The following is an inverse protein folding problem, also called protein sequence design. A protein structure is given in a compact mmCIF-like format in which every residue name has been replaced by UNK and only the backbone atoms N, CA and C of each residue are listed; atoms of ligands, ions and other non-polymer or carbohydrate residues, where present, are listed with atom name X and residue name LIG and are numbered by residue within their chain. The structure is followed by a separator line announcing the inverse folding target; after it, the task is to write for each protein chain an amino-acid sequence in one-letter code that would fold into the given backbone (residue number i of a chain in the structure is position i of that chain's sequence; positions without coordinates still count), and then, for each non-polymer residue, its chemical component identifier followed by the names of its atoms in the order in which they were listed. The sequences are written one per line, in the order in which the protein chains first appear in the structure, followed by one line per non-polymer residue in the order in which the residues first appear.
data_IF_001266120580
#
_entry.id   IF_001266120580
#
_cell.length_a   1.000
_cell.length_b   1.000
_cell.length_c   1.000
_cell.angle_alpha   90.00
_cell.angle_beta   90.00
_cell.angle_gamma   90.00
#
_symmetry.space_group_name_H-M   'P 1'
#
loop_
_entity.id
_entity.type
_entity.pdbx_description
1 polymer ?
#
# COMPACT_ATOMS: atom_id res chain seq x y z
N UNK A 1 35.25 -26.43 16.90
CA UNK A 1 33.97 -26.85 16.30
C UNK A 1 32.84 -25.66 15.10
N UNK A 2 33.35 -26.14 14.06
CA UNK A 2 32.36 -25.42 12.92
C UNK A 2 31.43 -26.24 12.98
N UNK A 3 30.22 -25.25 13.24
CA UNK A 3 29.00 -25.26 12.85
C UNK A 3 28.52 -25.95 11.32
N UNK A 4 28.15 -27.18 10.77
CA UNK A 4 27.24 -27.05 9.63
C UNK A 4 27.21 -26.15 8.93
N UNK A 5 27.22 -25.35 7.65
CA UNK A 5 26.68 -24.41 7.06
C UNK A 5 25.03 -25.21 6.93
N UNK A 6 23.65 -24.36 6.69
CA UNK A 6 22.85 -24.96 6.39
C UNK A 6 22.66 -24.86 4.99
N UNK A 7 22.68 -26.33 4.38
CA UNK A 7 22.33 -26.35 2.63
C UNK A 7 21.15 -25.54 2.30
N UNK A 8 20.80 -25.41 1.14
CA UNK A 8 19.30 -24.37 0.62
C UNK A 8 18.71 -25.08 0.55
N UNK A 9 18.91 -26.15 0.58
CA UNK A 9 17.58 -27.38 0.93
C UNK A 9 16.80 -27.58 2.32
N UNK A 10 17.78 -27.91 3.47
CA UNK A 10 17.81 -27.73 4.50
C UNK A 10 16.92 -26.64 5.17
N UNK A 11 17.37 -25.08 4.81
CA UNK A 11 16.80 -23.68 4.66
C UNK A 11 15.35 -23.97 4.29
N UNK A 12 15.39 -24.37 2.93
CA UNK A 12 13.74 -24.75 2.13
C UNK A 12 12.87 -25.32 3.61
N UNK A 13 12.76 -26.41 4.05
CA UNK A 13 12.15 -27.15 4.89
C UNK A 13 12.22 -26.12 6.51
N UNK A 14 12.83 -25.82 6.82
CA UNK A 14 12.51 -24.73 7.79
C UNK A 14 12.30 -23.82 7.77
N UNK A 15 11.85 -22.76 6.53
CA UNK A 15 11.20 -21.85 6.21
C UNK A 15 9.48 -22.49 6.14
N UNK A 16 9.09 -23.36 5.83
CA UNK A 16 7.65 -23.41 5.90
C UNK A 16 6.71 -23.55 7.10
N UNK A 17 7.40 -24.00 8.60
CA UNK A 17 7.00 -23.75 9.55
C UNK A 17 6.61 -22.48 10.42
N UNK A 18 7.78 -21.20 9.68
CA UNK A 18 7.45 -20.10 10.20
C UNK A 18 6.26 -19.54 9.34
N UNK A 19 6.10 -19.81 7.65
CA UNK A 19 5.31 -19.31 7.26
C UNK A 19 3.90 -19.71 7.06
N UNK A 20 3.73 -21.02 7.75
CA UNK A 20 2.46 -21.27 8.28
C UNK A 20 1.89 -20.87 9.60
N UNK A 21 2.77 -20.62 10.95
CA UNK A 21 2.67 -20.28 11.78
C UNK A 21 2.66 -18.48 11.92
N UNK A 22 3.17 -17.83 10.91
CA UNK A 22 3.29 -16.28 10.81
C UNK A 22 2.49 -16.11 9.92
N UNK A 23 1.63 -15.26 10.20
CA UNK A 23 0.82 -14.15 8.46
C UNK A 23 1.80 -13.85 7.22
N UNK A 24 2.95 -13.24 8.03
CA UNK A 24 4.01 -12.64 7.06
C UNK A 24 5.46 -12.82 7.96
N UNK A 25 6.40 -13.06 6.90
CA UNK A 25 7.55 -12.98 7.44
C UNK A 25 8.48 -12.32 6.22
N UNK A 26 9.59 -11.39 6.99
CA UNK A 26 10.45 -10.42 6.75
C UNK A 26 11.72 -11.64 6.15
N UNK A 27 12.33 -11.28 5.42
CA UNK A 27 13.61 -11.96 4.81
C UNK A 27 14.74 -11.71 5.58
N UNK A 28 14.76 -10.43 5.94
CA UNK A 28 15.90 -9.88 6.73
C UNK A 28 15.67 -10.89 8.17
N UNK A 29 14.32 -11.28 8.88
CA UNK A 29 14.47 -11.70 10.36
C UNK A 29 14.65 -13.06 9.95
N UNK A 30 14.54 -13.56 9.02
CA UNK A 30 14.31 -15.32 8.29
C UNK A 30 16.26 -15.32 8.26
N UNK A 31 16.87 -14.52 7.59
CA UNK A 31 18.22 -14.41 7.18
C UNK A 31 18.70 -14.64 9.04
N UNK A 32 19.09 -13.70 9.90
CA UNK A 32 19.05 -13.48 10.66
C UNK A 32 19.17 -15.33 12.24
N UNK A 33 17.39 -15.09 11.88
CA UNK A 33 17.11 -16.63 12.44
C UNK A 33 17.91 -17.64 11.77
N UNK A 34 17.96 -17.95 10.83
CA UNK A 34 18.80 -19.61 10.16
C UNK A 34 20.40 -19.21 10.18
N UNK A 35 20.78 -17.89 10.14
CA UNK A 35 21.97 -17.47 9.98
C UNK A 35 23.33 -17.82 8.84
N UNK A 36 21.71 -17.59 7.50
CA UNK A 36 22.39 -17.57 6.26
C UNK A 36 22.37 -16.08 5.88
N UNK A 37 22.58 -15.58 4.10
CA UNK A 37 22.30 -14.59 3.99
C UNK A 37 20.99 -14.27 3.39
N UNK A 38 20.52 -12.58 3.49
CA UNK A 38 19.25 -12.56 2.83
C UNK A 38 19.25 -13.26 1.76
N UNK A 39 20.07 -12.98 0.73
CA UNK A 39 19.92 -13.67 -0.87
C UNK A 39 19.76 -14.88 -0.94
N UNK A 40 20.35 -16.06 0.06
CA UNK A 40 20.27 -17.48 0.12
C UNK A 40 18.51 -17.43 0.61
N UNK A 41 17.81 -16.61 1.75
CA UNK A 41 16.72 -16.67 1.99
C UNK A 41 15.65 -16.82 0.63
N UNK A 42 16.07 -15.57 -0.12
CA UNK A 42 15.39 -14.94 -1.09
C UNK A 42 15.24 -15.88 -2.19
N UNK A 43 16.84 -16.44 -2.73
CA UNK A 43 16.48 -18.16 -3.55
C UNK A 43 15.62 -18.71 -2.83
N UNK A 44 15.75 -19.35 -1.76
CA UNK A 44 14.89 -20.11 -1.10
C UNK A 44 13.18 -20.57 -1.24
N UNK A 45 12.64 -19.09 -1.47
CA UNK A 45 11.49 -18.55 -1.34
C UNK A 45 11.19 -18.62 -2.98
N UNK A 46 11.96 -18.95 -3.85
CA UNK A 46 11.65 -18.73 -5.54
C UNK A 46 10.45 -20.00 -5.51
N UNK A 47 11.08 -20.91 -5.20
CA UNK A 47 10.29 -22.30 -5.58
C UNK A 47 8.57 -22.19 -4.94
N UNK A 48 8.72 -21.47 -3.46
CA UNK A 48 7.28 -21.35 -3.41
C UNK A 48 6.20 -20.33 -4.17
N UNK A 49 7.11 -19.06 -4.43
CA UNK A 49 6.42 -18.22 -5.14
C UNK A 49 5.58 -18.72 -6.30
N UNK A 50 7.30 -19.80 -7.19
CA UNK A 50 6.02 -20.45 -8.73
C UNK A 50 5.50 -21.44 -8.11
N UNK A 51 5.22 -21.66 -7.45
CA UNK A 51 3.93 -22.63 -6.68
C UNK A 51 2.58 -22.27 -6.10
N UNK A 52 2.45 -20.79 -6.18
CA UNK A 52 1.50 -19.93 -5.63
C UNK A 52 1.74 -19.71 -3.89
N UNK A 53 2.55 -20.19 -2.96
CA UNK A 53 2.50 -20.49 -1.80
C UNK A 53 2.69 -19.83 -1.02
N UNK A 54 3.57 -18.78 -1.46
CA UNK A 54 4.06 -17.16 -1.25
C UNK A 54 3.90 -15.90 -2.23
N UNK A 55 4.07 -15.22 -1.91
CA UNK A 55 4.17 -13.99 -2.15
C UNK A 55 4.44 -12.94 -2.12
N UNK A 56 5.62 -12.42 -2.66
CA UNK A 56 6.46 -11.15 -2.02
C UNK A 56 6.02 -9.73 -2.63
N UNK A 57 5.88 -8.88 -1.48
CA UNK A 57 5.87 -7.40 -1.52
C UNK A 57 6.65 -6.37 -1.54
N UNK A 58 6.63 -5.38 -2.28
CA UNK A 58 7.55 -4.57 -2.02
C UNK A 58 8.23 -4.28 -1.18
N UNK A 59 7.89 -3.84 -0.19
CA UNK A 59 8.57 -3.92 1.76
C UNK A 59 9.57 -5.15 1.78
N UNK A 60 9.80 -5.90 1.18
CA UNK A 60 10.22 -7.50 1.18
C UNK A 60 10.05 -8.39 2.03
N UNK A 61 8.45 -8.20 1.89
CA UNK A 61 7.71 -9.59 2.74
C UNK A 61 7.03 -9.86 2.61
N UNK A 62 7.02 -11.45 3.03
CA UNK A 62 6.71 -12.92 1.88
C UNK A 62 5.48 -12.86 2.98
N UNK A 63 4.15 -13.39 2.13
CA UNK A 63 3.15 -13.77 2.55
C UNK A 63 2.71 -14.85 2.25
N UNK A 64 1.93 -15.97 2.91
CA UNK A 64 1.19 -17.38 2.93
C UNK A 64 0.36 -17.09 1.60
N UNK A 65 -0.06 -17.08 0.76
CA UNK A 65 -1.50 -17.39 -0.28
C UNK A 65 -2.73 -16.94 0.64
N UNK A 66 -2.86 -17.92 1.50
CA UNK A 66 -4.21 -17.45 2.57
C UNK A 66 -4.17 -16.07 3.42
N UNK A 67 -2.74 -15.21 3.70
CA UNK A 67 -2.87 -14.05 4.23
C UNK A 67 -2.73 -13.18 3.20
N UNK A 68 -3.25 -13.62 1.98
CA UNK A 68 -2.70 -12.73 0.48
C UNK A 68 -4.15 -12.73 0.51
N UNK A 69 -5.00 -13.45 0.37
CA UNK A 69 -6.32 -13.79 0.09
C UNK A 69 -7.22 -12.82 1.03
N UNK A 70 -6.62 -13.05 2.58
CA UNK A 70 -7.34 -11.63 3.75
C UNK A 70 -7.12 -10.65 3.57
N UNK A 71 -5.82 -10.27 2.93
CA UNK A 71 -5.39 -8.62 3.13
C UNK A 71 -6.24 -8.49 1.42
N UNK A 72 -6.17 -9.16 0.34
CA UNK A 72 -7.04 -8.61 -0.82
C UNK A 72 -8.72 -8.39 -0.16
N UNK A 73 -9.16 -9.28 0.35
CA UNK A 73 -10.09 -8.64 0.49
C UNK A 73 -10.73 -7.44 1.85
N UNK A 74 -9.77 -7.17 2.65
CA UNK A 74 -9.98 -6.21 3.32
C UNK A 74 -9.63 -4.85 2.20
N UNK A 75 -8.88 -5.08 1.30
CA UNK A 75 -8.35 -3.96 0.64
C UNK A 75 -9.30 -4.06 -0.42
N UNK A 76 -10.20 -4.55 -0.79
CA UNK A 76 -11.62 -4.58 -1.99
C UNK A 76 -12.70 -3.69 -1.14
N UNK A 77 -12.97 -4.59 0.29
CA UNK A 77 -13.69 -3.79 1.31
C UNK A 77 -13.41 -2.22 1.45
N UNK A 78 -12.03 -2.04 2.21
CA UNK A 78 -12.03 -0.50 1.89
C UNK A 78 -12.03 0.06 0.84
N UNK A 79 -11.89 -0.16 -0.27
CA UNK A 79 -12.40 0.17 -2.14
C UNK A 79 -13.71 0.35 -1.96
N UNK A 80 -14.36 -0.26 -1.85
CA UNK A 80 -16.31 -0.41 -1.92
C UNK A 80 -16.61 0.89 -0.91
N UNK A 81 -15.68 0.52 0.22
CA UNK A 81 -15.96 2.01 1.46
C UNK A 81 -15.92 3.04 0.47
N UNK A 82 -15.04 3.31 0.16
CA UNK A 82 -14.15 4.84 -0.90
C UNK A 82 -15.40 4.84 -1.89
N UNK A 83 -16.46 4.29 -2.71
CA UNK A 83 -16.48 4.90 -3.57
C UNK A 83 -18.11 5.57 -2.87
N UNK A 84 -18.14 5.27 -1.04
CA UNK A 84 -19.23 6.50 -0.95
C UNK A 84 -18.76 8.29 -1.17
N UNK A 85 -17.59 8.14 -1.09
CA UNK A 85 -16.85 9.29 -1.12
C UNK A 85 -16.53 9.72 -2.57
N UNK A 86 -17.11 9.36 -3.33
CA UNK A 86 -16.86 9.98 -5.03
C UNK A 86 -17.99 9.71 -5.59
N UNK A 87 -18.23 11.19 -6.31
CA UNK A 87 -19.33 11.83 -7.34
C UNK A 87 -19.44 11.76 -8.67
N UNK A 88 -20.32 11.73 -9.54
CA UNK A 88 -20.19 12.06 -11.21
C UNK A 88 -19.29 13.17 -11.66
N UNK A 89 -18.48 13.37 -12.22
CA UNK A 89 -17.43 14.37 -12.78
C UNK A 89 -16.46 14.79 -11.74
N UNK A 90 -16.25 14.08 -10.94
CA UNK A 90 -15.28 14.45 -9.67
C UNK A 90 -13.91 14.44 -10.52
N UNK A 91 -13.25 15.38 -10.41
CA UNK A 91 -11.20 15.08 -10.79
C UNK A 91 -10.75 14.10 -8.99
N UNK A 92 -10.37 13.53 -9.58
CA UNK A 92 -9.51 12.30 -8.58
C UNK A 92 -8.03 12.18 -8.10
N UNK A 93 -7.23 12.71 -7.33
CA UNK A 93 -5.73 11.52 -7.58
C UNK A 93 -5.84 10.45 -6.57
N UNK A 94 -5.76 9.72 -7.45
CA UNK A 94 -5.43 7.83 -7.24
C UNK A 94 -3.65 7.73 -6.98
N UNK A 95 -3.69 7.16 -6.01
CA UNK A 95 -1.98 6.89 -5.47
C UNK A 95 -1.81 5.58 -6.13
N UNK A 96 -0.44 4.74 -5.95
CA UNK A 96 0.27 3.48 -5.70
C UNK A 96 -0.26 2.65 -5.11
N UNK A 97 0.28 1.78 -4.97
CA UNK A 97 0.16 0.88 -4.05
C UNK A 97 -1.49 -0.71 -4.65
N UNK A 98 -1.69 -1.41 -3.67
CA UNK A 98 -2.60 -2.33 -3.54
C UNK A 98 -3.98 -1.79 -3.56
N UNK A 99 -3.85 -1.27 -2.40
CA UNK A 99 -5.88 -1.05 -1.89
C UNK A 99 -5.91 0.47 -2.63
N UNK A 100 -5.88 1.10 -3.29
CA UNK A 100 -5.32 2.09 -4.91
C UNK A 100 -5.83 1.43 -5.67
N UNK A 101 -5.21 -0.03 -6.17
CA UNK A 101 -5.31 -0.63 -7.46
C UNK A 101 -6.80 -1.27 -7.42
N UNK A 102 -6.98 -1.81 -6.08
CA UNK A 102 -8.51 -2.09 -5.78
C UNK A 102 -9.29 -1.28 -5.90
N UNK A 103 -9.13 0.53 -5.38
CA UNK A 103 -10.28 1.35 -5.69
C UNK A 103 -10.10 1.54 -7.19
N UNK A 104 -9.01 1.76 -8.20
CA UNK A 104 -9.47 1.65 -8.97
C UNK A 104 -10.16 0.28 -9.97
N UNK A 105 -10.43 -1.00 -9.60
CA UNK A 105 -11.19 -1.77 -9.92
C UNK A 105 -12.63 -1.57 -9.99
N UNK A 106 -13.02 -1.11 -8.31
CA UNK A 106 -14.32 -0.82 -7.57
C UNK A 106 -14.62 0.28 -8.61
N UNK A 107 -14.00 1.22 -8.78
CA UNK A 107 -14.66 2.58 -9.98
C UNK A 107 -15.16 1.95 -11.22
N UNK A 108 -14.50 0.80 -12.00
CA UNK A 108 -15.18 0.68 -13.11
C UNK A 108 -16.37 0.04 -12.87
N UNK A 109 -17.17 0.96 -13.67
CA UNK A 109 -19.01 0.56 -14.07
C UNK A 109 -19.97 0.95 -13.01
N UNK A 110 -18.89 2.07 -12.10
CA UNK A 110 -19.82 2.59 -10.44
C UNK A 110 -19.97 4.20 -11.02
N UNK A 111 -19.63 4.56 -11.96
CA UNK A 111 -19.84 6.07 -12.44
C UNK A 111 -19.70 6.31 -14.19
N UNK A 112 -19.93 7.19 -14.59
CA UNK A 112 -20.46 7.32 -15.90
C UNK A 112 -19.43 8.40 -16.69
N UNK A 113 -18.49 9.51 -15.92
CA UNK A 113 -17.58 10.69 -15.89
C UNK A 113 -16.62 10.51 -14.63
N UNK A 114 -15.33 10.54 -14.83
CA UNK A 114 -14.33 11.23 -13.67
C UNK A 114 -13.27 11.36 -14.86
N UNK A 115 -12.35 11.98 -14.09
CA UNK A 115 -11.11 12.33 -14.29
C UNK A 115 -10.09 11.77 -13.27
N UNK A 116 -9.10 10.81 -13.78
CA UNK A 116 -8.37 10.03 -12.97
C UNK A 116 -6.95 10.74 -12.96
N UNK A 117 -6.41 11.49 -11.99
CA UNK A 117 -5.04 12.05 -12.21
C UNK A 117 -3.82 10.63 -11.62
N UNK A 118 -3.31 9.74 -11.96
CA UNK A 118 -2.75 8.59 -11.55
C UNK A 118 -1.32 8.37 -11.67
N UNK A 119 -0.50 8.10 -10.32
CA UNK A 119 1.02 8.14 -10.28
C UNK A 119 1.42 6.27 -10.71
N UNK A 120 0.34 5.50 -10.61
CA UNK A 120 0.35 4.17 -10.77
C UNK A 120 0.01 3.92 -12.49
N UNK A 121 1.37 2.97 -12.76
CA UNK A 121 1.11 2.19 -13.63
C UNK A 121 -0.39 0.88 -13.93
N UNK A 122 -0.11 0.23 -13.10
CA UNK A 122 -1.49 -1.11 -12.87
C UNK A 122 -2.90 -0.26 -12.53
N UNK A 123 -3.53 1.24 -11.91
CA UNK A 123 -4.29 1.47 -11.98
C UNK A 123 -4.70 2.17 -13.59
N UNK A 124 -3.79 2.72 -13.71
CA UNK A 124 -4.15 3.03 -15.19
C UNK A 124 -4.39 2.58 -16.34
N UNK A 125 -3.71 1.12 -16.62
CA UNK A 125 -4.43 -0.30 -17.21
C UNK A 125 -5.57 -0.03 -16.90
N UNK A 126 -6.03 -0.62 -15.65
CA UNK A 126 -7.48 -1.03 -15.31
C UNK A 126 -8.13 -0.30 -15.52
N UNK A 127 -8.38 0.78 -15.42
CA UNK A 127 -9.22 2.09 -16.14
C UNK A 127 -8.86 2.82 -17.10
N UNK A 128 -8.08 1.92 -18.10
CA UNK A 128 -8.04 2.74 -19.38
C UNK A 128 -9.21 2.11 -20.85
N UNK A 129 -10.01 1.02 -20.38
CA UNK A 129 -10.87 0.18 -20.35
C UNK A 129 -12.39 1.13 -20.19
N UNK A 130 -12.15 2.21 -19.40
CA UNK A 130 -13.70 2.61 -18.93
C UNK A 130 -13.56 4.02 -19.73
N UNK A 131 -14.77 5.03 -19.80
CA UNK A 131 -14.65 6.14 -20.28
C UNK A 131 -14.41 7.59 -19.54
N UNK A 132 -13.64 6.82 -18.37
CA UNK A 132 -12.65 7.87 -18.05
C UNK A 132 -12.23 8.89 -18.73
N UNK A 133 -11.45 10.21 -18.07
CA UNK A 133 -10.08 10.88 -18.34
C UNK A 133 -9.11 10.03 -17.46
N UNK A 134 -7.73 9.90 -18.40
CA UNK A 134 -7.12 9.07 -17.04
C UNK A 134 -5.77 9.87 -17.71
N UNK A 135 -4.83 10.42 -17.00
CA UNK A 135 -3.79 11.17 -16.95
C UNK A 135 -2.92 10.73 -15.68
N UNK A 136 -1.66 10.05 -16.31
CA UNK A 136 -0.70 9.40 -15.84
C UNK A 136 0.30 11.12 -15.65
N UNK A 137 0.74 10.62 -14.17
CA UNK A 137 1.86 12.20 -14.43
C UNK A 137 3.07 12.04 -14.96
N UNK A 138 4.08 10.97 -15.74
CA UNK A 138 4.70 10.32 -15.60
C UNK A 138 6.15 10.67 -14.70
N UNK A 139 7.68 10.51 -14.75
CA UNK A 139 8.36 10.28 -13.83
C UNK A 139 9.26 8.89 -13.79
N UNK A 140 9.91 8.75 -13.00
CA UNK A 140 10.66 7.48 -13.04
C UNK A 140 9.69 5.99 -12.60
N UNK A 141 10.04 4.86 -12.66
CA UNK A 141 9.41 3.75 -12.47
C UNK A 141 9.76 2.91 -11.23
N UNK A 142 9.27 2.98 -9.98
CA UNK A 142 9.86 2.49 -8.57
C UNK A 142 9.51 1.26 -9.14
N UNK A 143 10.29 0.38 -8.78
CA UNK A 143 10.14 -1.50 -9.28
C UNK A 143 9.19 -2.14 -7.89
N UNK A 144 8.91 -1.50 -7.14
CA UNK A 144 8.15 -1.99 -5.76
C UNK A 144 6.81 -1.95 -6.11
N UNK A 145 5.70 -1.28 -6.97
CA UNK A 145 4.86 -1.32 -7.01
C UNK A 145 4.26 -0.72 -8.11
N UNK A 146 5.50 -0.35 -9.80
CA UNK A 146 5.12 0.25 -10.80
C UNK A 146 4.54 1.48 -10.28
N UNK A 147 4.93 2.28 -9.27
CA UNK A 147 4.78 3.90 -8.89
C UNK A 147 5.50 4.71 -10.02
N UNK A 148 5.09 5.72 -10.21
CA UNK A 148 5.38 6.98 -10.73
C UNK A 148 5.93 7.82 -10.00
N UNK A 149 6.64 8.09 -9.82
CA UNK A 149 8.08 8.53 -8.78
C UNK A 149 8.88 10.14 -9.50
N UNK A 150 9.53 11.27 -8.68
CA UNK A 150 10.58 12.14 -8.62
C UNK A 150 9.78 12.83 -8.99
N UNK A 151 10.97 13.91 -9.69
CA UNK A 151 10.48 15.47 -9.88
C UNK A 151 9.27 15.50 -11.04
N UNK A 152 9.62 14.78 -11.86
CA UNK A 152 8.35 14.91 -13.02
C UNK A 152 7.26 14.78 -12.68
N UNK A 153 7.02 13.65 -11.52
CA UNK A 153 5.42 13.96 -11.40
C UNK A 153 4.99 14.41 -9.80
N UNK A 154 5.89 15.06 -9.24
CA UNK A 154 5.76 16.16 -8.44
C UNK A 154 5.05 17.31 -9.51
N UNK A 155 6.13 17.90 -10.43
CA UNK A 155 5.69 18.64 -11.00
C UNK A 155 4.32 18.68 -11.52
N UNK A 156 4.32 18.07 -12.52
CA UNK A 156 2.78 17.19 -12.85
C UNK A 156 1.62 17.21 -11.72
N UNK A 157 1.88 16.99 -10.93
CA UNK A 157 0.74 16.93 -9.91
C UNK A 157 0.60 18.32 -9.24
N UNK A 158 1.43 19.44 -9.31
CA UNK A 158 1.29 20.49 -8.34
C UNK A 158 0.55 21.14 -10.16
N UNK A 159 0.80 20.74 -10.81
CA UNK A 159 0.07 21.28 -12.10
C UNK A 159 -1.52 21.69 -12.13
N UNK A 160 -2.44 20.32 -11.11
CA UNK A 160 -3.81 20.20 -11.45
C UNK A 160 -3.89 20.40 -10.36
N UNK A 161 -5.76 20.64 -9.99
CA UNK A 161 -6.43 20.71 -8.80
C UNK A 161 -7.11 19.71 -9.22
N UNK A 162 -7.09 18.70 -7.74
CA UNK A 162 -8.36 17.36 -8.00
C UNK A 162 -9.55 17.76 -6.43
N UNK A 163 -10.69 17.14 -6.64
CA UNK A 163 -11.41 17.15 -5.67
C UNK A 163 -11.28 16.75 -4.57
N UNK A 164 -10.77 15.50 -4.91
CA UNK A 164 -10.03 14.31 -3.96
C UNK A 164 -8.92 13.68 -4.54
N UNK A 165 -8.33 13.37 -3.08
CA UNK A 165 -7.08 12.48 -3.12
C UNK A 165 -7.61 11.24 -2.02
N UNK A 166 -7.26 10.05 -3.10
CA UNK A 166 -6.80 8.64 -2.60
C UNK A 166 -5.80 8.27 -2.05
N UNK A 167 -4.99 8.17 -1.52
CA UNK A 167 -3.81 7.68 -0.99
C UNK A 167 -3.54 6.29 -0.16
N UNK A 168 -2.56 5.37 -0.49
CA UNK A 168 -2.14 4.38 0.12
C UNK A 168 -0.88 4.56 1.09
N UNK A 169 -1.13 4.09 2.21
CA UNK A 169 0.37 4.35 3.03
C UNK A 169 0.94 2.82 3.09
N UNK A 170 1.94 2.86 4.11
CA UNK A 170 3.13 1.59 4.67
C UNK A 170 2.52 1.86 5.96
N UNK A 171 2.43 2.76 6.81
CA UNK A 171 2.43 2.79 8.30
C UNK A 171 1.50 3.58 8.73
N UNK A 172 0.75 3.95 9.98
CA UNK A 172 0.50 4.54 10.71
C UNK A 172 0.44 4.55 12.21
N UNK A 173 1.08 5.73 12.75
CA UNK A 173 1.29 5.77 14.20
C UNK A 173 0.72 7.38 14.58
N UNK A 174 0.28 7.11 15.88
CA UNK A 174 -0.02 8.63 16.55
C UNK A 174 0.96 9.64 16.59
N UNK A 175 2.31 9.17 16.86
CA UNK A 175 3.50 10.20 16.53
C UNK A 175 4.29 10.44 15.65
N UNK A 176 4.15 9.48 14.35
CA UNK A 176 5.16 9.78 13.30
C UNK A 176 3.86 10.16 12.23
N UNK A 177 2.36 10.20 12.54
CA UNK A 177 1.35 10.26 11.44
C UNK A 177 1.36 8.74 10.15
N UNK A 178 1.15 9.67 8.93
CA UNK A 178 1.68 8.33 7.56
C UNK A 178 3.02 8.39 7.30
N UNK A 179 3.54 6.98 7.21
CA UNK A 179 4.12 6.80 6.71
C UNK A 179 4.54 5.85 5.20
N UNK A 180 5.74 6.35 4.64
CA UNK A 180 5.82 4.97 3.54
C UNK A 180 7.87 4.88 3.70
N UNK A 181 8.00 3.88 2.90
CA UNK A 181 9.95 3.33 3.21
C UNK A 181 10.07 4.14 2.59
N UNK A 182 10.22 5.07 1.01
CA UNK A 182 10.62 5.57 -0.26
C UNK A 182 10.37 7.35 -0.20
N UNK A 183 11.04 7.96 0.44
CA UNK A 183 11.28 9.55 0.36
C UNK A 183 10.60 10.00 -0.87
N UNK A 184 10.98 9.39 -2.14
CA UNK A 184 10.49 9.88 -3.63
C UNK A 184 8.93 9.48 -3.69
N UNK A 185 8.25 8.38 -3.29
CA UNK A 185 7.07 8.31 -2.80
C UNK A 185 6.46 9.20 -1.80
N UNK A 186 6.72 9.33 -0.97
CA UNK A 186 6.27 10.19 0.14
C UNK A 186 6.25 12.22 -0.73
N UNK A 187 7.11 12.37 -0.99
CA UNK A 187 6.94 13.73 -2.21
C UNK A 187 5.86 13.30 -3.26
N UNK A 188 5.57 12.29 -4.04
CA UNK A 188 4.42 12.11 -4.84
C UNK A 188 3.12 12.50 -3.89
N UNK A 189 3.13 11.63 -2.36
CA UNK A 189 1.77 11.61 -1.91
C UNK A 189 1.91 13.25 -1.20
N UNK A 190 2.68 14.28 -0.77
CA UNK A 190 2.73 14.98 -0.36
C UNK A 190 2.35 16.28 -1.09
N UNK A 191 2.56 16.23 -2.48
CA UNK A 191 1.96 16.78 -3.50
C UNK A 191 0.72 17.09 -4.15
N UNK A 192 -0.10 15.16 -3.95
CA UNK A 192 -1.43 15.07 -3.89
C UNK A 192 -2.11 15.91 -3.23
N UNK A 193 -1.72 15.78 -2.01
CA UNK A 193 -2.32 16.28 -0.51
C UNK A 193 -2.21 17.83 -1.21
N UNK A 194 -1.54 18.34 -1.14
CA UNK A 194 -1.44 20.00 -1.38
C UNK A 194 -2.17 20.84 -2.47
N UNK A 195 -2.59 19.51 -3.35
CA UNK A 195 -3.12 19.86 -4.74
C UNK A 195 -4.65 19.36 -4.49
N UNK A 196 -5.30 18.48 -3.68
CA UNK A 196 -6.84 18.20 -3.70
C UNK A 196 -7.24 18.76 -2.18
N UNK A 197 -8.88 18.92 -2.68
CA UNK A 197 -9.57 19.63 -1.60
C UNK A 197 -9.86 19.03 -0.41
N UNK A 198 -9.55 17.77 -0.25
CA UNK A 198 -10.16 16.53 0.52
C UNK A 198 -9.18 15.24 0.26
N UNK A 199 -8.46 14.94 1.23
CA UNK A 199 -7.45 13.83 1.25
C UNK A 199 -8.04 12.50 1.95
N UNK A 200 -8.18 11.37 1.43
CA UNK A 200 -8.23 10.13 1.93
C UNK A 200 -7.62 8.83 2.69
N UNK A 201 -7.00 8.92 3.32
CA UNK A 201 -5.72 7.54 3.15
C UNK A 201 -6.77 5.84 3.68
N UNK A 202 -6.14 5.21 2.53
CA UNK A 202 -6.89 3.72 2.35
C UNK A 202 -5.73 3.16 2.68
N UNK A 203 -6.08 2.54 4.38
CA UNK A 203 -5.35 1.80 4.80
C UNK A 203 -5.92 0.80 5.56
N UNK A 204 -5.24 -0.81 5.75
CA UNK A 204 -5.90 -1.94 5.99
C UNK A 204 -5.46 -1.93 7.50
N UNK A 205 -5.85 -2.57 8.49
CA UNK A 205 -5.76 -2.52 10.16
C UNK A 205 -4.49 -3.17 10.19
N UNK A 206 -3.56 -3.84 9.24
CA UNK A 206 -2.26 -4.13 9.24
C UNK A 206 -0.89 -2.90 9.09
N UNK A 207 -1.89 -1.82 8.98
CA UNK A 207 -0.93 -0.61 9.03
C UNK A 207 -0.64 -0.08 10.37
N UNK A 208 -1.54 -0.21 11.27
CA UNK A 208 -1.32 0.73 12.52
C UNK A 208 -0.85 0.16 13.04
N UNK A 209 0.45 1.03 14.37
CA UNK A 209 1.40 0.50 14.28
C UNK A 209 2.71 0.55 14.08
N UNK A 210 2.86 0.57 12.61
CA UNK A 210 3.87 0.71 12.15
C UNK A 210 4.17 1.85 11.45
N UNK A 211 5.89 2.68 12.09
CA UNK A 211 6.41 3.60 11.39
C UNK A 211 7.59 3.63 10.05
N UNK A 212 7.44 4.05 9.40
CA UNK A 212 8.14 3.93 8.26
C UNK A 212 9.29 4.97 7.77
N UNK A 213 10.49 4.86 6.75
CA UNK A 213 10.97 5.90 7.33
C UNK A 213 11.20 7.23 6.95
N UNK A 214 9.71 7.26 5.98
CA UNK A 214 9.38 9.05 5.37
C UNK A 214 8.14 9.15 6.00
N UNK A 215 7.22 10.35 6.93
CA UNK A 215 6.42 10.76 7.00
C UNK A 215 5.70 11.54 6.22
N UNK A 216 5.11 11.53 5.39
CA UNK A 216 3.77 12.43 4.03
C UNK A 216 3.27 13.27 4.59
N UNK A 217 2.66 12.61 5.97
CA UNK A 217 1.40 13.66 6.11
C UNK A 217 1.18 13.45 7.72
N UNK A 218 0.85 14.19 8.39
CA UNK A 218 0.19 14.16 9.97
C UNK A 218 -0.82 13.62 9.92
N UNK A 219 -1.61 13.06 10.88
CA UNK A 219 -2.91 12.56 10.96
C UNK A 219 -3.95 13.62 10.74
N UNK A 220 -3.84 14.55 11.09
CA UNK A 220 -4.65 15.78 11.24
C UNK A 220 -4.68 16.66 9.52
N UNK A 221 -3.81 15.97 8.83
CA UNK A 221 -4.01 16.74 7.59
C UNK A 221 -4.37 15.89 6.50
N UNK A 222 -4.61 14.48 6.96
CA UNK A 222 -6.26 14.00 6.05
C UNK A 222 -7.38 14.11 6.26
N UNK A 223 -8.21 13.87 5.40
CA UNK A 223 -9.71 14.04 5.89
C UNK A 223 -10.48 13.01 6.26
N UNK A 224 -9.99 12.30 5.94
CA UNK A 224 -10.18 10.56 6.48
C UNK A 224 -9.39 9.53 6.18
N UNK A 225 -9.37 9.05 7.24
CA UNK A 225 -9.00 7.40 6.96
C UNK A 225 -10.16 6.42 7.04
N UNK A 226 -9.94 5.69 5.96
CA UNK A 226 -10.95 4.44 5.11
C UNK A 226 -10.21 2.97 5.52
N UNK A 227 -10.73 2.43 6.53
CA UNK A 227 -9.98 1.26 7.00
C UNK A 227 -10.79 0.21 7.36
N UNK A 228 -10.52 -1.32 7.81
CA UNK A 228 -11.29 -1.98 7.89
C UNK A 228 -11.96 -2.26 9.57
N UNK A 229 -12.52 -3.17 9.78
CA UNK A 229 -13.00 -3.42 10.84
C UNK A 229 -11.91 -4.05 11.95
N UNK A 230 -10.87 -4.45 11.30
CA UNK A 230 -9.69 -4.50 12.13
C UNK A 230 -9.03 -3.66 13.03
N UNK A 231 -9.95 -2.17 12.78
CA UNK A 231 -8.75 -1.70 13.66
C UNK A 231 -8.16 -1.76 14.92
N UNK A 232 -6.85 -1.28 15.41
CA UNK A 232 -6.76 -2.28 16.82
C UNK A 232 -7.31 -1.04 17.84
N UNK A 233 -7.97 -0.85 19.13
CA UNK A 233 -8.67 -0.14 19.81
C UNK A 233 -8.03 1.00 20.21
N UNK A 234 -6.61 0.90 20.22
CA UNK A 234 -6.01 1.94 20.65
C UNK A 234 -5.98 3.14 19.94
N UNK A 235 -6.04 2.76 18.49
CA UNK A 235 -5.89 3.93 17.51
C UNK A 235 -7.45 4.53 17.35
N UNK A 236 -8.49 3.86 17.33
CA UNK A 236 -10.22 4.47 17.85
C UNK A 236 -9.93 5.69 18.59
N UNK A 237 -9.16 5.18 19.78
CA UNK A 237 -9.60 5.73 20.73
C UNK A 237 -8.62 7.33 21.00
N UNK A 238 -7.70 7.03 20.46
CA UNK A 238 -6.44 8.17 19.87
C UNK A 238 -7.15 9.04 18.60
N UNK A 239 -7.77 8.51 17.99
CA UNK A 239 -8.08 9.20 17.03
C UNK A 239 -9.79 10.19 17.54
N UNK A 240 -10.13 9.74 18.13
CA UNK A 240 -11.35 10.26 18.43
C UNK A 240 -11.08 11.32 19.54
N UNK A 241 -10.23 11.04 20.68
CA UNK A 241 -9.57 12.13 21.27
C UNK A 241 -8.69 12.97 20.50
N UNK A 242 -8.00 12.91 19.60
CA UNK A 242 -7.49 13.98 18.55
C UNK A 242 -8.94 14.60 17.62
N UNK A 243 -9.84 14.29 17.34
CA UNK A 243 -11.10 14.40 16.62
C UNK A 243 -10.57 14.46 15.14
N UNK A 244 -9.62 13.53 14.84
CA UNK A 244 -9.48 12.64 13.26
C UNK A 244 -10.36 11.85 12.97
N UNK A 245 -10.20 12.07 11.78
CA UNK A 245 -11.53 11.76 11.27
C UNK A 245 -10.97 10.07 10.89
N UNK A 246 -11.98 9.07 11.19
CA UNK A 246 -11.63 7.82 10.27
C UNK A 246 -13.16 7.11 10.10
N UNK A 247 -12.83 6.11 8.82
CA UNK A 247 -14.51 5.39 8.93
C UNK A 247 -14.09 3.72 8.77
N UNK A 248 -14.78 3.00 9.70
CA UNK A 248 -14.89 1.65 9.78
C UNK A 248 -15.78 0.98 8.77
N UNK A 249 -15.35 0.07 8.24
CA UNK A 249 -16.50 -0.86 7.99
C UNK A 249 -17.32 -1.65 8.89
#
# INVERSE_FOLDING_TARGET
MTTPRTTGIQCRHSIVGPLENQKNVRADRLANRFEVSQTTIQSSLVPFDKKRLTHRVSNGETYSSQSRLVQARRENAIAQLALNYIAEGLTIFLDAGSTALSLARALRGNFQSLCIITNSIPAALELSKTNYQILLTGGEVSDSNLALIGSAATKTLKRYHADRAFLGTSGITVVHGYSTADPLEAQVKQAMIRSADETYVLADSSKFGHAYLESFASLSAISLTLTDSGMPGKFRDAFSERGIGFKCL
#
